data_IF_009251239511
#
_entry.id   IF_009251239511
#
_cell.length_a   1.000
_cell.length_b   1.000
_cell.length_c   1.000
_cell.angle_alpha   90.00
_cell.angle_beta   90.00
_cell.angle_gamma   90.00
#
_symmetry.space_group_name_H-M   'P 1'
#
loop_
_entity.id
_entity.type
_entity.pdbx_description
1 polymer ?
#
# COMPACT_ATOMS: atom_id res chain seq x y z
N UNK A 1 42.28 -1.11 -14.47
CA UNK A 1 41.64 -2.24 -13.48
C UNK A 1 40.96 -1.32 -11.85
N UNK A 2 39.86 -1.89 -12.14
CA UNK A 2 39.02 -1.49 -10.40
C UNK A 2 37.91 -1.31 -10.12
N UNK A 3 37.25 -0.60 -10.95
CA UNK A 3 35.39 0.72 -10.10
C UNK A 3 34.63 -0.70 -10.24
N UNK A 4 34.77 -1.89 -11.07
CA UNK A 4 33.81 -3.27 -10.93
C UNK A 4 33.70 -3.64 -9.93
N UNK A 5 34.81 -3.78 -9.31
CA UNK A 5 34.92 -4.95 -7.56
C UNK A 5 34.08 -4.68 -6.62
N UNK A 6 33.17 -3.28 -6.58
CA UNK A 6 32.80 -2.63 -5.54
C UNK A 6 31.31 -3.02 -5.64
N UNK A 7 30.78 -3.08 -6.77
CA UNK A 7 29.38 -3.21 -7.09
C UNK A 7 28.81 -4.90 -7.11
N UNK A 8 29.86 -5.83 -6.94
CA UNK A 8 29.15 -7.21 -6.36
C UNK A 8 30.67 -8.15 -5.68
N UNK A 9 29.82 -7.92 -4.28
CA UNK A 9 30.82 -9.14 -3.49
C UNK A 9 31.39 -9.09 -2.36
N UNK A 10 31.18 -8.41 -1.16
CA UNK A 10 31.82 -8.45 0.34
C UNK A 10 30.77 -8.56 1.15
N UNK A 11 31.01 -9.59 1.46
CA UNK A 11 30.44 -10.31 2.94
C UNK A 11 30.13 -9.49 4.39
N UNK A 12 29.36 -9.37 5.10
CA UNK A 12 29.00 -9.67 6.52
C UNK A 12 29.52 -8.40 7.59
N UNK A 13 29.34 -8.05 8.03
CA UNK A 13 29.57 -7.12 9.83
C UNK A 13 28.57 -7.16 9.91
N UNK A 14 27.51 -7.15 10.37
CA UNK A 14 26.04 -7.31 11.99
C UNK A 14 25.66 -5.97 11.75
N UNK A 15 24.94 -5.62 11.21
CA UNK A 15 24.14 -4.37 11.51
C UNK A 15 22.66 -5.19 12.48
N UNK A 16 21.89 -4.09 13.79
CA UNK A 16 20.95 -4.92 14.13
C UNK A 16 19.93 -4.09 13.44
N UNK A 17 19.31 -5.39 13.47
CA UNK A 17 17.38 -5.23 12.45
C UNK A 17 16.68 -4.05 13.30
N UNK A 18 17.05 -2.50 12.20
CA UNK A 18 16.39 -1.00 12.51
C UNK A 18 15.27 -1.42 12.90
N UNK A 19 14.70 -1.28 14.57
CA UNK A 19 13.22 -0.98 15.36
C UNK A 19 12.06 -0.69 14.35
N UNK A 20 11.15 -1.12 13.82
CA UNK A 20 10.33 -0.55 13.33
C UNK A 20 9.92 0.30 13.46
N UNK A 21 10.49 2.10 12.73
CA UNK A 21 10.34 2.89 13.22
C UNK A 21 8.44 2.99 12.77
N UNK A 22 7.92 3.10 13.63
CA UNK A 22 6.26 3.61 13.87
C UNK A 22 6.48 5.44 13.57
N UNK A 23 7.02 5.65 11.80
CA UNK A 23 6.84 6.54 10.97
C UNK A 23 5.40 6.61 10.60
N UNK A 24 4.14 7.16 11.01
CA UNK A 24 3.18 7.90 10.61
C UNK A 24 3.79 8.12 8.86
N UNK A 25 3.44 7.62 8.06
CA UNK A 25 4.10 7.99 6.29
C UNK A 25 4.51 7.40 5.34
N UNK A 26 5.15 6.21 5.98
CA UNK A 26 5.38 5.14 5.09
C UNK A 26 4.31 4.04 4.79
N UNK A 27 4.41 3.85 3.35
CA UNK A 27 3.29 3.02 3.28
C UNK A 27 4.29 1.25 3.52
N UNK A 28 3.21 0.83 4.09
CA UNK A 28 4.02 -0.72 4.38
C UNK A 28 4.77 -1.21 2.98
N UNK A 29 5.99 -1.58 3.45
CA UNK A 29 6.62 -2.70 2.52
C UNK A 29 5.90 -3.78 2.44
N UNK A 30 5.82 -4.04 1.04
CA UNK A 30 5.12 -4.68 0.28
C UNK A 30 6.31 -6.21 0.27
N UNK A 31 6.69 -7.06 0.82
CA UNK A 31 7.29 -7.73 0.75
C UNK A 31 7.06 -8.83 -0.65
N UNK A 32 8.25 -9.52 -0.63
CA UNK A 32 7.84 -10.72 -2.22
C UNK A 32 8.48 -11.81 -1.79
N UNK A 33 7.06 -13.02 -1.71
CA UNK A 33 7.72 -14.46 -1.49
C UNK A 33 8.76 -15.00 -2.38
N UNK A 34 9.49 -15.19 -1.91
CA UNK A 34 10.45 -16.59 -3.19
C UNK A 34 9.54 -17.82 -3.73
N UNK A 35 8.48 -18.27 -3.14
CA UNK A 35 7.48 -19.02 -2.66
C UNK A 35 6.21 -18.97 -2.66
N UNK A 36 5.24 -18.94 -3.34
CA UNK A 36 3.82 -18.32 -3.49
C UNK A 36 3.82 -17.17 -2.87
N UNK A 37 2.14 -16.60 -2.47
CA UNK A 37 1.83 -15.40 -2.23
C UNK A 37 0.91 -14.49 -3.41
N UNK A 38 -0.06 -13.48 -3.27
CA UNK A 38 -0.39 -12.53 -4.64
C UNK A 38 0.03 -12.02 -5.47
N UNK A 39 -0.91 -12.57 -6.73
CA UNK A 39 -0.24 -12.14 -7.67
C UNK A 39 0.35 -10.53 -8.05
N UNK A 40 1.05 -10.14 -8.54
CA UNK A 40 1.66 -8.94 -8.12
C UNK A 40 0.95 -7.76 -9.08
N UNK A 41 0.44 -8.12 -10.40
CA UNK A 41 -0.33 -6.92 -11.23
C UNK A 41 -1.87 -7.27 -10.61
N UNK A 42 -2.71 -8.25 -10.05
CA UNK A 42 -3.50 -8.10 -9.47
C UNK A 42 -3.37 -7.36 -7.96
N UNK A 43 -2.42 -7.84 -7.16
CA UNK A 43 -2.62 -7.00 -5.97
C UNK A 43 -2.27 -5.61 -6.29
N UNK A 44 -1.53 -4.57 -7.20
CA UNK A 44 -1.31 -3.30 -7.29
C UNK A 44 -2.75 -3.00 -8.25
N UNK A 45 -3.40 -3.67 -8.94
CA UNK A 45 -4.58 -3.29 -9.66
C UNK A 45 -5.65 -3.13 -8.15
N UNK A 46 -5.39 -3.91 -7.14
CA UNK A 46 -6.17 -3.70 -6.03
C UNK A 46 -5.81 -2.27 -5.00
N UNK A 47 -5.00 -2.24 -4.86
CA UNK A 47 -4.11 -1.35 -4.06
C UNK A 47 -4.23 0.14 -5.07
N UNK A 48 -4.16 0.25 -6.22
CA UNK A 48 -4.04 1.38 -7.19
C UNK A 48 -6.02 2.05 -6.73
N UNK A 49 -6.70 0.94 -7.02
CA UNK A 49 -8.00 1.39 -6.60
C UNK A 49 -8.29 1.90 -5.01
N UNK A 50 -7.88 1.03 -4.35
CA UNK A 50 -8.02 1.10 -2.64
C UNK A 50 -7.35 2.88 -2.70
N UNK A 51 -6.19 3.74 -3.29
CA UNK A 51 -5.46 4.55 -3.21
C UNK A 51 -6.20 5.59 -3.80
N UNK A 52 -6.82 5.44 -4.96
CA UNK A 52 -7.84 5.93 -6.31
C UNK A 52 -8.92 6.99 -5.51
N UNK A 53 -9.70 6.04 -4.62
CA UNK A 53 -10.87 6.26 -3.53
C UNK A 53 -10.17 7.32 -2.57
N UNK A 54 -9.16 6.81 -2.16
CA UNK A 54 -8.41 7.79 -0.70
C UNK A 54 -8.50 8.95 -1.32
N UNK A 55 -7.62 9.60 -2.25
CA UNK A 55 -7.82 10.61 -3.50
C UNK A 55 -8.70 11.47 -3.13
N UNK A 56 -9.80 10.94 -4.14
CA UNK A 56 -11.20 11.64 -4.50
C UNK A 56 -11.74 11.48 -3.19
N UNK A 57 -11.68 11.11 -2.13
CA UNK A 57 -12.32 10.79 -0.55
C UNK A 57 -11.62 12.63 0.05
N UNK A 58 -10.02 12.90 -0.23
CA UNK A 58 -9.68 13.24 0.42
C UNK A 58 -9.84 15.03 -0.19
N UNK A 59 -9.96 15.07 -1.93
CA UNK A 59 -10.70 16.45 -2.46
C UNK A 59 -11.75 16.35 -2.02
N UNK A 60 -13.17 15.18 -1.75
CA UNK A 60 -14.86 16.04 -1.63
C UNK A 60 -13.96 16.44 -0.03
N UNK A 61 -13.24 15.89 0.66
CA UNK A 61 -13.39 16.23 2.57
C UNK A 61 -12.76 18.29 1.97
N UNK A 62 -11.81 18.15 1.39
CA UNK A 62 -11.44 19.48 0.93
C UNK A 62 -12.34 20.49 0.34
N UNK A 63 -13.06 19.78 -0.40
CA UNK A 63 -14.51 20.73 -0.95
C UNK A 63 -15.74 21.14 -0.05
N UNK A 64 -16.04 19.84 0.61
CA UNK A 64 -16.56 20.21 1.91
C UNK A 64 -16.49 21.49 2.90
N UNK A 65 -15.42 20.96 3.64
CA UNK A 65 -14.35 22.44 4.17
C UNK A 65 -14.65 23.38 3.86
N UNK A 66 -14.56 23.80 2.28
CA UNK A 66 -14.24 25.22 2.10
C UNK A 66 -15.84 25.27 1.50
N UNK A 67 -16.65 24.40 1.56
CA UNK A 67 -18.28 25.08 1.28
C UNK A 67 -18.29 25.01 0.14
N UNK A 68 -17.71 24.24 -1.00
CA UNK A 68 -17.56 23.89 -2.48
C UNK A 68 -18.62 22.57 -2.41
N UNK A 69 -19.23 22.83 -3.67
CA UNK A 69 -20.17 21.29 -3.84
C UNK A 69 -19.10 20.72 -4.01
N UNK A 70 -19.45 19.19 -3.60
CA UNK A 70 -18.61 18.09 -3.21
C UNK A 70 -19.71 16.83 -4.01
N UNK A 71 -19.31 15.76 -4.39
CA UNK A 71 -19.96 14.63 -4.18
C UNK A 71 -19.63 13.54 -3.94
N UNK A 72 -19.68 12.50 -3.03
CA UNK A 72 -19.47 11.08 -1.95
C UNK A 72 -18.88 10.20 -3.88
N UNK A 73 -17.69 9.85 -3.50
CA UNK A 73 -17.24 8.62 -4.41
C UNK A 73 -17.65 7.83 -4.36
N UNK A 74 -18.05 6.66 -5.20
CA UNK A 74 -17.97 5.44 -5.15
C UNK A 74 -17.34 4.73 -4.18
N UNK A 75 -17.58 3.67 -4.18
CA UNK A 75 -16.73 2.43 -3.18
C UNK A 75 -15.77 1.44 -4.13
N UNK A 76 -14.63 1.52 -3.74
CA UNK A 76 -14.04 0.77 -4.22
C UNK A 76 -13.92 -0.68 -4.58
N UNK A 77 -14.21 -1.21 -5.86
CA UNK A 77 -15.09 -2.64 -5.93
C UNK A 77 -13.48 -3.62 -5.43
N UNK A 78 -13.24 -4.13 -4.49
CA UNK A 78 -12.16 -4.73 -3.89
C UNK A 78 -12.22 -6.35 -4.38
N UNK A 79 -11.58 -6.54 -5.70
CA UNK A 79 -11.43 -8.06 -5.35
C UNK A 79 -9.83 -8.86 -4.90
N UNK A 80 -10.38 -9.48 -4.25
CA UNK A 80 -8.53 -10.26 -3.30
C UNK A 80 -8.49 -10.72 -4.60
N UNK A 81 -6.68 -10.60 -4.73
CA UNK A 81 -5.93 -11.11 -5.71
C UNK A 81 -5.97 -12.92 -5.21
N UNK A 82 -5.69 -13.04 -6.59
CA UNK A 82 -5.67 -14.34 -7.20
C UNK A 82 -3.83 -15.48 -6.50
N UNK A 83 -3.69 -16.29 -5.90
CA UNK A 83 -2.76 -16.75 -5.27
C UNK A 83 -1.39 -17.19 -6.78
N UNK A 84 -0.66 -16.65 -6.07
CA UNK A 84 0.79 -17.65 -7.16
C UNK A 84 1.72 -18.06 -6.52
N UNK A 85 2.35 -19.48 -7.23
CA UNK A 85 3.51 -20.50 -6.51
C UNK A 85 4.97 -19.67 -6.44
N UNK A 86 5.21 -18.94 -7.69
CA UNK A 86 6.46 -18.16 -6.85
C UNK A 86 6.29 -16.43 -7.62
N UNK A 87 7.35 -16.06 -6.25
CA UNK A 87 7.48 -14.58 -6.83
C UNK A 87 6.71 -13.73 -6.58
N UNK A 88 4.99 -13.88 -5.90
CA UNK A 88 4.23 -13.26 -5.69
C UNK A 88 4.49 -12.51 -4.51
N UNK A 89 3.67 -11.49 -4.04
CA UNK A 89 3.66 -10.45 -2.87
C UNK A 89 3.34 -11.36 -1.33
N UNK A 90 3.87 -11.00 -0.64
CA UNK A 90 3.32 -11.68 0.71
C UNK A 90 2.07 -11.16 0.78
N UNK A 91 0.81 -12.58 1.65
CA UNK A 91 0.01 -12.26 1.37
C UNK A 91 -0.73 -11.60 2.62
N UNK A 92 -0.06 -11.45 3.86
CA UNK A 92 -0.03 -10.89 5.03
C UNK A 92 0.80 -9.46 4.80
N UNK A 93 1.71 -9.26 4.30
CA UNK A 93 1.68 -7.46 3.90
C UNK A 93 0.81 -7.10 3.23
N UNK A 94 0.47 -7.92 2.02
CA UNK A 94 -0.39 -6.91 1.29
C UNK A 94 -2.07 -7.10 2.20
N UNK A 95 -2.43 -7.76 2.83
CA UNK A 95 -3.50 -7.79 3.17
C UNK A 95 -3.78 -6.58 4.45
N UNK A 96 -3.05 -6.78 5.43
CA UNK A 96 -2.35 -5.55 6.31
C UNK A 96 -2.67 -4.08 5.97
N UNK A 97 -1.48 -4.09 4.55
CA UNK A 97 -1.57 -3.01 4.05
C UNK A 97 -3.16 -2.31 3.16
N UNK A 98 -4.13 -3.22 2.91
CA UNK A 98 -5.02 -3.02 2.09
C UNK A 98 -6.70 -3.07 2.78
N UNK A 99 -6.44 -3.93 4.64
CA UNK A 99 -7.11 -3.29 5.37
C UNK A 99 -6.95 -1.80 5.94
N UNK A 100 -5.58 -1.15 5.51
CA UNK A 100 -5.18 0.18 6.72
C UNK A 100 -5.73 1.35 5.42
N UNK A 101 -5.55 0.87 4.19
CA UNK A 101 -6.12 1.42 3.09
C UNK A 101 -7.87 1.96 3.63
N UNK A 102 -8.16 0.93 3.15
CA UNK A 102 -9.92 0.42 3.55
C UNK A 102 -10.23 1.19 4.73
N UNK A 103 -9.79 1.25 5.93
CA UNK A 103 -10.08 1.93 7.03
C UNK A 103 -9.73 3.28 7.17
N UNK A 104 -8.80 3.71 6.48
CA UNK A 104 -8.72 5.07 6.08
C UNK A 104 -9.67 5.65 5.34
N UNK A 105 -10.04 4.77 4.14
CA UNK A 105 -11.21 5.45 3.40
C UNK A 105 -12.83 5.24 4.30
N UNK A 106 -12.52 4.41 4.72
CA UNK A 106 -14.12 4.42 5.77
C UNK A 106 -13.59 5.76 6.46
N UNK A 107 -12.82 6.18 7.36
CA UNK A 107 -12.63 7.68 7.80
C UNK A 107 -13.39 8.46 7.35
N UNK A 108 -12.60 8.91 5.82
CA UNK A 108 -12.38 9.68 5.26
C UNK A 108 -14.30 9.98 4.70
N UNK A 109 -14.95 8.70 4.69
CA UNK A 109 -16.03 8.87 4.17
C UNK A 109 -17.23 9.16 5.32
N UNK A 110 -16.62 8.56 6.78
CA UNK A 110 -17.85 9.15 7.53
C UNK A 110 -17.59 10.70 7.94
N UNK A 111 -16.14 11.11 7.42
CA UNK A 111 -15.90 12.48 7.71
C UNK A 111 -16.96 13.40 6.70
N UNK A 112 -17.25 12.80 5.19
CA UNK A 112 -17.82 13.26 4.66
C UNK A 112 -19.74 13.57 5.05
N UNK A 113 -19.81 12.24 5.53
CA UNK A 113 -21.53 12.25 6.03
C UNK A 113 -21.89 12.89 7.11
N UNK A 114 -20.69 13.30 8.49
CA UNK A 114 -21.11 13.83 9.33
C UNK A 114 -21.10 15.73 9.37
#
# INVERSE_FOLDING_TARGET
>A
MGFFSRLFGGNDEGRPSAPAAAETGMPPILRTSRSGGYDKRETLVMLDKLTTEKVLLEEALAAKNSGAPYQMPPEADITVPSTVKMGGFNEEDVNEYAESLAAENASLRAGLLG
#
